data_IF_434419504910
#
_entry.id   IF_434419504910
#
_cell.length_a   1.000
_cell.length_b   1.000
_cell.length_c   1.000
_cell.angle_alpha   90.00
_cell.angle_beta   90.00
_cell.angle_gamma   90.00
#
_symmetry.space_group_name_H-M   'P 1'
#
loop_
_entity.id
_entity.type
_entity.pdbx_description
1 polymer ?
#
# COMPACT_ATOMS: atom_id res chain seq x y z
N UNK A 1 58.75 1.09 21.56
CA UNK A 1 57.95 0.78 22.74
C UNK A 1 56.37 1.55 22.83
N UNK A 2 54.77 0.70 22.56
CA UNK A 2 53.85 1.36 22.63
C UNK A 2 53.36 2.05 23.81
N UNK A 3 53.47 3.45 23.26
CA UNK A 3 53.13 4.89 24.26
C UNK A 3 51.29 4.83 24.77
N UNK A 4 50.54 3.76 24.26
CA UNK A 4 49.14 3.86 24.38
C UNK A 4 48.86 2.90 25.39
N UNK A 5 49.49 2.38 26.38
CA UNK A 5 48.63 1.39 27.42
C UNK A 5 49.23 2.67 28.69
N UNK A 6 48.04 2.68 29.21
CA UNK A 6 47.77 3.91 30.57
C UNK A 6 48.14 3.49 32.14
N UNK A 7 48.32 1.79 31.97
CA UNK A 7 48.64 1.14 33.09
C UNK A 7 49.92 0.75 33.15
N UNK A 8 50.86 1.11 31.84
CA UNK A 8 52.59 0.70 31.59
C UNK A 8 52.74 1.83 32.40
N UNK A 9 52.98 3.47 31.97
CA UNK A 9 53.10 4.51 32.41
C UNK A 9 52.94 4.81 33.62
N UNK A 10 51.59 4.09 34.62
CA UNK A 10 51.83 4.17 35.74
C UNK A 10 52.76 3.27 36.49
N UNK A 11 53.38 2.23 36.22
CA UNK A 11 53.92 1.37 37.18
C UNK A 11 55.17 2.17 36.44
N UNK A 12 55.42 2.87 35.43
CA UNK A 12 56.70 3.07 35.37
C UNK A 12 56.75 4.77 36.74
N UNK A 13 56.19 4.98 36.43
CA UNK A 13 56.17 6.39 37.41
C UNK A 13 56.02 6.24 38.60
N UNK A 14 55.92 4.80 39.83
CA UNK A 14 55.57 4.15 40.37
C UNK A 14 57.03 3.79 40.82
N UNK A 15 57.87 2.93 39.92
CA UNK A 15 59.39 2.69 39.86
C UNK A 15 59.98 3.69 39.98
N UNK A 16 59.95 4.61 39.22
CA UNK A 16 60.63 5.73 39.13
C UNK A 16 60.66 6.61 40.36
N UNK A 17 59.64 6.63 41.48
CA UNK A 17 59.37 7.32 42.75
C UNK A 17 59.60 6.26 43.86
N UNK A 18 59.47 4.89 43.30
CA UNK A 18 60.69 4.18 44.29
C UNK A 18 61.54 3.92 44.33
N UNK A 19 62.38 4.42 43.19
CA UNK A 19 63.63 4.56 43.39
C UNK A 19 63.83 3.22 42.55
N UNK A 20 63.45 2.60 41.60
CA UNK A 20 63.92 1.29 41.11
C UNK A 20 63.47 1.05 39.79
N UNK A 21 63.63 2.63 39.40
CA UNK A 21 63.62 2.69 38.01
C UNK A 21 65.02 2.28 37.17
N UNK A 22 65.25 1.31 35.87
CA UNK A 22 65.99 1.25 35.39
C UNK A 22 67.16 3.09 34.45
N UNK A 23 68.19 3.13 34.23
CA UNK A 23 68.50 4.21 33.34
C UNK A 23 67.73 4.10 32.14
N UNK A 24 67.59 3.06 30.99
CA UNK A 24 66.51 2.82 30.03
C UNK A 24 64.97 3.56 29.79
N UNK A 25 64.54 2.92 31.72
CA UNK A 25 63.41 3.35 31.96
C UNK A 25 62.90 5.21 32.52
N UNK A 26 64.17 5.75 32.53
CA UNK A 26 64.15 7.27 33.50
C UNK A 26 64.42 7.97 32.20
N UNK A 27 65.20 7.05 31.35
CA UNK A 27 65.26 8.26 30.01
C UNK A 27 63.63 8.25 29.05
N UNK A 28 63.32 7.02 29.14
CA UNK A 28 62.23 6.74 28.47
C UNK A 28 61.06 7.55 29.09
N UNK A 29 60.72 7.54 30.48
CA UNK A 29 59.93 8.23 31.58
C UNK A 29 60.13 9.86 31.17
N UNK A 30 61.91 10.98 30.96
CA UNK A 30 61.64 11.88 30.39
C UNK A 30 61.33 12.39 28.82
N UNK A 31 61.94 11.59 28.22
CA UNK A 31 61.07 11.69 26.90
C UNK A 31 59.31 12.01 26.77
N UNK A 32 58.93 10.84 27.52
CA UNK A 32 57.21 10.64 27.29
C UNK A 32 57.13 12.13 28.30
N UNK A 33 57.35 12.57 29.34
CA UNK A 33 56.60 13.87 29.67
C UNK A 33 57.52 14.83 28.98
N UNK A 34 58.46 15.09 28.35
CA UNK A 34 58.66 16.03 27.60
C UNK A 34 57.79 16.25 25.52
N UNK A 35 57.11 14.75 25.63
CA UNK A 35 56.38 14.61 24.33
C UNK A 35 54.64 15.14 24.64
N UNK A 36 54.58 15.69 25.35
CA UNK A 36 52.95 16.93 25.49
C UNK A 36 52.54 17.12 26.42
N UNK A 37 52.11 18.51 26.79
CA UNK A 37 51.92 19.52 28.21
C UNK A 37 50.72 18.45 28.89
N UNK A 38 50.38 17.54 28.66
CA UNK A 38 49.10 16.56 29.11
C UNK A 38 50.30 16.05 29.67
N UNK A 39 51.09 15.21 29.39
CA UNK A 39 52.22 14.13 29.88
C UNK A 39 52.83 14.90 31.11
N UNK A 40 53.48 16.03 31.25
CA UNK A 40 53.95 16.97 32.31
C UNK A 40 52.64 17.12 33.65
N UNK A 41 51.61 17.35 33.22
CA UNK A 41 50.47 17.96 34.00
C UNK A 41 49.96 16.15 34.60
N UNK A 42 50.19 15.17 34.10
CA UNK A 42 49.75 13.86 34.23
C UNK A 42 50.99 13.35 35.43
N UNK A 43 51.94 13.63 35.32
CA UNK A 43 53.62 13.47 35.68
C UNK A 43 53.14 14.16 37.12
N UNK A 44 52.78 15.76 36.72
CA UNK A 44 52.97 16.44 38.00
C UNK A 44 52.24 16.17 39.20
N UNK A 45 50.83 15.43 38.57
CA UNK A 45 49.25 14.98 39.41
C UNK A 45 49.91 13.88 40.58
N UNK A 46 50.78 12.87 39.69
CA UNK A 46 50.98 11.86 39.93
C UNK A 46 52.08 12.00 41.31
N UNK A 47 53.39 12.70 41.24
CA UNK A 47 54.07 13.56 42.05
C UNK A 47 53.24 13.63 43.53
N UNK A 48 52.02 15.12 43.39
CA UNK A 48 51.91 15.16 44.35
C UNK A 48 51.20 14.31 44.73
N UNK A 49 50.53 13.29 44.36
CA UNK A 49 49.46 12.09 44.83
C UNK A 49 50.80 11.19 45.83
N UNK A 50 51.98 11.27 45.26
CA UNK A 50 52.86 10.32 45.59
C UNK A 50 53.44 10.92 47.18
N UNK A 51 54.00 12.19 47.25
CA UNK A 51 54.61 12.75 48.37
C UNK A 51 53.91 13.33 49.31
N UNK A 52 52.20 13.29 48.91
CA UNK A 52 51.09 13.02 50.43
C UNK A 52 51.03 11.74 50.49
N UNK A 53 51.29 10.28 50.21
CA UNK A 53 51.20 9.46 50.74
C UNK A 53 52.32 9.40 51.23
N UNK A 54 53.50 9.65 51.24
CA UNK A 54 54.88 9.07 52.33
C UNK A 54 54.95 10.11 53.37
N UNK A 55 54.22 11.31 53.50
CA UNK A 55 54.11 12.25 54.60
C UNK A 55 53.20 11.75 55.89
N UNK A 56 52.45 10.08 55.25
CA UNK A 56 51.68 9.80 56.58
C UNK A 56 52.22 8.70 57.07
N UNK A 57 52.26 9.54 58.58
CA UNK A 57 52.51 7.78 60.11
C UNK A 57 51.44 7.47 59.85
N UNK A 58 51.54 5.83 58.87
CA UNK A 58 50.18 5.38 59.68
C UNK A 58 50.53 4.32 60.75
N UNK A 59 50.15 4.60 61.63
CA UNK A 59 49.90 3.83 62.96
C UNK A 59 49.02 3.03 62.77
N UNK A 60 49.63 1.46 62.27
CA UNK A 60 49.42 0.43 61.76
C UNK A 60 48.23 -0.59 62.49
N UNK A 61 48.48 -0.37 63.99
CA UNK A 61 47.40 -0.87 65.19
C UNK A 61 46.14 -0.38 65.10
N UNK A 62 45.95 1.23 64.85
CA UNK A 62 45.13 2.23 64.98
C UNK A 62 43.64 1.65 63.32
N UNK A 63 45.14 1.30 62.35
CA UNK A 63 44.21 0.63 61.08
C UNK A 63 42.93 -0.35 61.43
N UNK A 64 44.58 -1.13 61.78
CA UNK A 64 44.26 -2.72 61.86
C UNK A 64 42.44 -3.06 62.99
N UNK A 65 42.79 -1.66 64.06
CA UNK A 65 41.87 -2.44 65.12
C UNK A 65 40.29 -2.01 64.02
N UNK A 66 40.39 -0.43 63.83
CA UNK A 66 39.25 -0.29 62.55
C UNK A 66 38.49 -0.81 61.89
N UNK A 67 40.07 -1.58 60.81
CA UNK A 67 39.65 -2.37 60.16
C UNK A 67 38.90 -3.66 60.60
N UNK A 68 39.57 -4.44 61.88
CA UNK A 68 38.76 -5.54 62.30
C UNK A 68 37.30 -5.37 62.86
N UNK A 69 36.62 -3.88 63.71
CA UNK A 69 36.02 -3.38 63.78
C UNK A 69 34.81 -3.77 62.86
N UNK A 70 35.11 -3.11 61.55
CA UNK A 70 34.46 -2.90 60.25
C UNK A 70 34.11 -4.57 59.71
N UNK A 71 34.91 -5.33 60.15
CA UNK A 71 34.83 -6.83 59.43
C UNK A 71 33.49 -7.47 60.54
N UNK A 72 33.64 -7.48 61.87
CA UNK A 72 32.93 -7.19 63.42
C UNK A 72 31.36 -7.00 62.81
N UNK A 73 31.48 -5.63 62.56
CA UNK A 73 29.92 -4.77 61.93
C UNK A 73 29.42 -5.16 61.01
N UNK A 74 30.53 -5.86 59.70
CA UNK A 74 29.86 -6.02 58.70
C UNK A 74 28.87 -7.18 58.73
N UNK A 75 28.70 -7.80 59.77
CA UNK A 75 27.82 -9.60 59.53
C UNK A 75 26.55 -9.05 59.93
N UNK A 76 25.84 -7.96 59.52
CA UNK A 76 24.37 -7.53 59.30
C UNK A 76 23.87 -9.42 58.62
N UNK A 77 23.97 -10.41 59.21
CA UNK A 77 22.53 -11.28 58.48
C UNK A 77 21.20 -10.93 58.01
N UNK A 78 21.79 -10.70 56.58
CA UNK A 78 20.11 -9.92 56.03
C UNK A 78 19.25 -11.01 56.54
N UNK A 79 18.16 -9.93 57.42
CA UNK A 79 17.28 -10.98 57.54
C UNK A 79 16.62 -11.61 56.48
N UNK A 80 16.10 -12.50 56.30
CA UNK A 80 15.17 -13.45 55.37
C UNK A 80 14.33 -12.62 54.18
N UNK A 81 13.52 -11.82 55.10
CA UNK A 81 12.76 -10.79 54.69
C UNK A 81 13.41 -10.09 53.45
N UNK A 82 14.64 -9.36 53.82
CA UNK A 82 15.50 -8.61 52.90
C UNK A 82 15.87 -9.24 51.73
N UNK A 83 16.43 -10.49 52.05
CA UNK A 83 17.10 -11.39 50.72
C UNK A 83 15.50 -11.63 50.29
N UNK A 84 14.51 -12.01 50.24
CA UNK A 84 13.17 -12.47 49.71
C UNK A 84 12.39 -11.03 49.11
N UNK A 85 12.71 -9.73 49.85
CA UNK A 85 12.48 -8.55 48.67
C UNK A 85 13.50 -8.51 48.20
N UNK A 86 14.63 -8.48 48.01
CA UNK A 86 15.26 -8.55 46.85
C UNK A 86 15.22 -9.42 45.56
N UNK A 87 15.29 -10.83 45.82
CA UNK A 87 14.62 -11.84 45.09
C UNK A 87 13.00 -11.61 44.77
N UNK A 88 11.88 -11.10 45.20
CA UNK A 88 10.81 -10.41 44.15
C UNK A 88 10.93 -9.40 43.61
N UNK A 89 11.96 -8.72 44.12
CA UNK A 89 12.58 -7.68 42.95
C UNK A 89 12.91 -7.81 41.73
N UNK A 90 13.50 -8.67 41.83
CA UNK A 90 14.67 -9.41 40.25
C UNK A 90 13.63 -9.92 39.17
N UNK A 91 12.63 -10.84 39.86
CA UNK A 91 11.43 -11.45 39.72
C UNK A 91 10.14 -10.70 38.76
N UNK A 92 9.81 -9.49 39.94
CA UNK A 92 8.69 -8.78 39.27
C UNK A 92 9.19 -7.90 38.04
N UNK A 93 9.95 -7.45 38.18
CA UNK A 93 10.35 -6.60 36.83
C UNK A 93 10.07 -7.03 35.72
N UNK A 94 10.64 -8.35 35.46
CA UNK A 94 10.53 -9.43 33.71
C UNK A 94 9.35 -9.22 34.26
N UNK A 95 8.71 -9.94 35.19
CA UNK A 95 7.72 -10.29 34.58
C UNK A 95 5.82 -8.89 34.60
N UNK A 96 6.81 -8.21 35.17
CA UNK A 96 5.88 -6.88 34.48
C UNK A 96 6.33 -6.29 32.86
N UNK A 97 7.81 -6.31 32.71
CA UNK A 97 7.88 -6.12 31.38
C UNK A 97 7.30 -7.34 30.32
N UNK A 98 7.29 -8.19 31.06
CA UNK A 98 6.53 -9.61 30.00
C UNK A 98 5.14 -9.19 30.02
N UNK A 99 3.86 -8.42 30.86
CA UNK A 99 3.13 -8.42 31.31
C UNK A 99 2.53 -7.16 30.31
N UNK A 100 3.54 -6.11 30.52
CA UNK A 100 3.54 -5.28 29.31
C UNK A 100 3.37 -5.15 27.98
N UNK A 101 4.94 -6.33 27.76
CA UNK A 101 5.14 -6.52 26.46
C UNK A 101 3.79 -7.58 25.85
N UNK A 102 3.19 -8.26 26.99
CA UNK A 102 1.86 -9.06 25.95
C UNK A 102 0.95 -8.40 25.69
N UNK A 103 0.36 -7.30 26.60
CA UNK A 103 -0.75 -6.04 26.47
C UNK A 103 0.01 -5.09 25.17
N UNK A 104 1.12 -4.86 25.34
CA UNK A 104 1.37 -4.49 24.00
C UNK A 104 1.33 -5.25 22.56
N UNK A 105 1.66 -6.32 22.41
CA UNK A 105 1.97 -7.44 21.17
C UNK A 105 0.49 -7.98 21.24
N UNK A 106 -0.69 -7.40 22.10
CA UNK A 106 -1.62 -7.87 21.45
C UNK A 106 -2.64 -6.67 20.39
N UNK A 107 -2.00 -5.64 21.03
CA UNK A 107 -2.37 -4.72 20.06
C UNK A 107 -1.86 -4.69 18.54
N UNK A 108 -0.47 -5.09 18.61
CA UNK A 108 0.36 -5.20 17.32
C UNK A 108 -0.12 -6.55 16.68
N UNK A 109 -0.65 -7.46 17.02
CA UNK A 109 -1.26 -8.81 16.17
C UNK A 109 -2.65 -8.63 16.08
N UNK A 110 -3.40 -7.83 16.44
CA UNK A 110 -4.91 -7.51 16.13
C UNK A 110 -5.27 -6.92 14.95
N UNK A 111 -4.09 -5.83 14.68
CA UNK A 111 -3.94 -5.95 13.28
C UNK A 111 -3.92 -6.73 11.73
N UNK A 112 -3.54 -7.63 11.73
CA UNK A 112 -3.48 -8.62 10.84
C UNK A 112 -4.87 -9.80 11.30
N UNK A 113 -5.95 -8.86 10.62
CA UNK A 113 -7.61 -9.52 10.65
C UNK A 113 -7.52 -10.29 9.50
N UNK A 114 -7.87 -11.19 9.01
CA UNK A 114 -7.64 -11.66 7.68
C UNK A 114 -8.92 -11.02 6.61
N UNK A 115 -8.54 -10.34 5.89
CA UNK A 115 -9.22 -9.75 5.01
C UNK A 115 -9.79 -10.26 4.31
N UNK A 116 -11.56 -10.79 4.53
CA UNK A 116 -12.00 -11.40 3.47
C UNK A 116 -12.30 -10.64 2.33
N UNK A 117 -12.30 -11.38 1.54
CA UNK A 117 -12.92 -10.59 0.28
C UNK A 117 -14.02 -11.22 -0.14
N UNK A 118 -15.07 -10.33 -0.58
CA UNK A 118 -15.97 -10.19 -1.06
C UNK A 118 -15.84 -9.92 -3.06
N UNK A 119 -16.82 -10.78 -3.43
CA UNK A 119 -16.85 -10.72 -4.95
C UNK A 119 -18.45 -10.91 -5.45
N UNK A 120 -18.82 -9.75 -6.02
CA UNK A 120 -19.94 -9.75 -6.58
C UNK A 120 -19.66 -9.80 -8.48
N UNK A 121 -20.50 -10.33 -8.95
CA UNK A 121 -20.51 -10.41 -10.55
C UNK A 121 -22.08 -10.11 -11.17
N UNK A 122 -22.06 -9.36 -11.85
CA UNK A 122 -23.17 -8.59 -12.66
C UNK A 122 -23.73 -9.89 -13.47
N UNK A 123 -24.94 -10.64 -13.48
CA UNK A 123 -25.40 -11.13 -14.31
C UNK A 123 -25.28 -10.57 -16.03
N UNK A 124 -24.93 -11.56 -17.15
CA UNK A 124 -25.24 -10.84 -18.46
C UNK A 124 -26.65 -10.45 -18.48
N UNK A 125 -26.90 -9.14 -19.26
CA UNK A 125 -28.33 -8.50 -19.43
C UNK A 125 -28.90 -7.85 -18.54
N UNK A 126 -28.35 -7.63 -17.08
CA UNK A 126 -28.27 -7.12 -16.24
C UNK A 126 -27.35 -5.80 -15.48
N UNK A 127 -27.70 -5.16 -14.87
CA UNK A 127 -26.53 -4.88 -13.73
C UNK A 127 -26.73 -4.62 -12.13
N UNK A 128 -25.33 -4.40 -11.74
CA UNK A 128 -26.07 -4.89 -10.08
C UNK A 128 -25.67 -3.34 -9.39
N UNK A 129 -26.43 -3.23 -8.28
CA UNK A 129 -25.88 -1.94 -8.01
C UNK A 129 -25.89 -2.33 -6.00
N UNK A 130 -24.93 -1.67 -5.89
CA UNK A 130 -23.97 -2.33 -4.29
C UNK A 130 -23.18 -1.42 -3.74
N UNK A 131 -23.15 -0.76 -2.43
CA UNK A 131 -22.88 -0.23 -1.26
C UNK A 131 -21.64 -0.69 -0.66
N UNK A 132 -20.97 -0.38 -0.63
CA UNK A 132 -19.39 -0.87 -0.07
C UNK A 132 -19.17 -0.48 1.25
N UNK A 133 -17.98 -0.93 2.15
CA UNK A 133 -17.90 -0.79 3.66
C UNK A 133 -17.91 0.60 3.99
N UNK A 134 -17.20 1.56 2.70
CA UNK A 134 -17.22 2.98 2.77
C UNK A 134 -18.56 4.25 2.79
N UNK A 135 -19.84 3.44 2.75
CA UNK A 135 -21.01 3.94 1.74
C UNK A 135 -20.42 4.83 0.11
N UNK A 136 -19.34 3.79 0.12
CA UNK A 136 -19.45 4.48 -1.69
C UNK A 136 -20.92 3.17 -2.37
N UNK A 137 -20.98 4.19 -3.27
CA UNK A 137 -21.66 3.21 -4.52
C UNK A 137 -21.45 2.72 -5.91
N UNK A 138 -21.19 1.39 -6.10
CA UNK A 138 -21.15 1.11 -7.40
C UNK A 138 -22.44 0.39 -8.21
N UNK A 139 -22.70 0.71 -9.27
CA UNK A 139 -23.30 0.20 -10.24
C UNK A 139 -22.39 -0.73 -11.63
N UNK A 140 -22.41 -2.08 -11.11
CA UNK A 140 -21.59 -2.72 -11.99
C UNK A 140 -22.34 -3.46 -13.27
N UNK A 141 -21.79 -3.46 -14.53
CA UNK A 141 -22.66 -3.40 -15.56
C UNK A 141 -22.67 -4.80 -15.77
N UNK A 142 -23.16 -5.25 -17.03
CA UNK A 142 -23.38 -6.93 -17.48
C UNK A 142 -22.41 -7.70 -17.89
N UNK A 143 -22.09 -8.87 -17.49
CA UNK A 143 -21.01 -9.43 -17.15
C UNK A 143 -19.97 -9.30 -16.73
N UNK A 144 -19.50 -7.77 -15.64
CA UNK A 144 -18.35 -7.39 -14.94
C UNK A 144 -18.58 -8.00 -13.51
N UNK A 145 -17.26 -7.81 -12.69
CA UNK A 145 -16.88 -8.63 -11.52
C UNK A 145 -16.21 -7.43 -10.75
N UNK A 146 -16.58 -7.01 -9.19
CA UNK A 146 -16.06 -6.28 -8.81
C UNK A 146 -15.52 -7.25 -7.24
N UNK A 147 -14.36 -7.53 -6.92
CA UNK A 147 -13.69 -7.59 -5.86
C UNK A 147 -13.57 -6.59 -4.79
N UNK A 148 -13.69 -6.91 -3.38
CA UNK A 148 -13.36 -5.73 -2.84
C UNK A 148 -13.44 -6.51 -1.24
N UNK A 149 -13.11 -5.79 -0.32
CA UNK A 149 -12.30 -6.65 1.46
C UNK A 149 -13.94 -5.95 2.19
N UNK A 150 -14.08 -7.17 3.00
CA UNK A 150 -14.96 -6.60 3.93
C UNK A 150 -15.22 -5.34 4.82
N UNK A 151 -14.04 -5.47 5.34
CA UNK A 151 -13.78 -3.87 5.68
C UNK A 151 -12.54 -3.06 4.97
N UNK A 152 -12.38 -1.86 4.57
CA UNK A 152 -10.92 -1.06 4.39
C UNK A 152 -10.57 -0.58 5.58
N UNK A 153 -9.32 -1.39 5.42
CA UNK A 153 -8.14 -1.66 6.57
C UNK A 153 -7.00 -0.41 5.79
N UNK A 154 -6.40 0.25 6.70
CA UNK A 154 -4.85 0.85 6.81
C UNK A 154 -5.56 2.37 5.92
N UNK A 155 -4.49 2.46 4.76
CA UNK A 155 -4.31 3.39 4.32
C UNK A 155 -4.65 3.95 3.13
N UNK A 156 -5.96 2.89 2.25
CA UNK A 156 -6.43 2.78 1.20
C UNK A 156 -8.18 2.15 1.20
N UNK A 157 -8.70 2.48 0.35
CA UNK A 157 -10.18 1.56 -0.14
C UNK A 157 -10.02 0.80 -1.03
N UNK A 158 -8.90 0.02 -1.54
CA UNK A 158 -9.04 -1.12 -2.80
C UNK A 158 -10.00 -2.08 -3.04
N UNK A 159 -10.38 -1.36 -4.43
CA UNK A 159 -11.05 -2.89 -5.00
C UNK A 159 -10.60 -3.08 -6.15
N UNK A 160 -10.81 -4.09 -6.68
CA UNK A 160 -10.59 -4.77 -8.17
C UNK A 160 -11.79 -4.96 -9.32
N UNK A 161 -11.60 -4.30 -10.29
CA UNK A 161 -12.40 -4.44 -11.32
C UNK A 161 -12.37 -5.57 -12.59
N UNK A 162 -13.20 -6.66 -12.90
CA UNK A 162 -13.10 -6.73 -14.65
C UNK A 162 -14.18 -6.35 -14.99
N UNK A 163 -14.16 -5.72 -16.30
CA UNK A 163 -15.38 -5.13 -16.99
C UNK A 163 -15.62 -3.69 -16.64
N UNK A 164 -17.42 -3.30 -16.69
CA UNK A 164 -17.32 -1.85 -16.66
C UNK A 164 -18.18 -1.48 -15.00
N UNK A 165 -17.83 -0.69 -14.30
CA UNK A 165 -18.82 -0.23 -13.32
C UNK A 165 -18.61 1.67 -13.39
N UNK A 166 -19.57 2.24 -13.14
CA UNK A 166 -19.85 3.12 -12.25
C UNK A 166 -19.59 3.78 -10.69
N UNK A 167 -18.59 4.22 -10.39
CA UNK A 167 -18.53 4.82 -8.83
C UNK A 167 -18.71 5.75 -8.42
N UNK A 168 -20.18 6.48 -7.57
CA UNK A 168 -19.71 7.24 -6.55
C UNK A 168 -19.25 7.20 -5.26
N UNK A 169 -17.70 7.26 -4.89
CA UNK A 169 -17.06 7.49 -4.42
C UNK A 169 -17.38 8.00 -2.67
N UNK A 170 -17.52 7.62 -1.75
CA UNK A 170 -17.74 8.84 -0.42
C UNK A 170 -16.51 9.68 -0.29
N UNK A 171 -16.90 10.73 -0.32
CA UNK A 171 -15.21 12.20 -0.02
C UNK A 171 -14.45 11.68 1.29
N UNK A 172 -13.46 11.04 1.14
CA UNK A 172 -12.46 10.95 2.66
C UNK A 172 -11.08 11.27 1.81
N UNK A 173 -9.97 12.24 1.55
CA UNK A 173 -9.47 13.15 1.54
C UNK A 173 -7.97 12.48 2.13
N UNK A 174 -8.31 11.70 3.43
CA UNK A 174 -7.48 11.20 4.38
C UNK A 174 -6.75 9.78 3.95
N UNK A 175 -8.19 8.86 3.37
CA UNK A 175 -7.77 7.26 2.62
C UNK A 175 -8.41 7.59 1.05
N UNK A 176 -7.53 7.47 0.25
CA UNK A 176 -7.74 7.56 -1.13
C UNK A 176 -8.50 6.07 -1.82
N UNK A 177 -9.69 6.18 -2.35
CA UNK A 177 -10.23 4.80 -2.97
C UNK A 177 -9.44 4.27 -4.43
N UNK A 178 -9.31 3.20 -4.64
CA UNK A 178 -8.26 3.13 -5.53
C UNK A 178 -9.03 1.77 -6.69
N UNK A 179 -9.22 1.97 -7.59
CA UNK A 179 -9.96 0.69 -8.32
C UNK A 179 -8.97 0.08 -8.73
N UNK A 180 -8.38 -0.85 -9.18
CA UNK A 180 -7.86 -2.11 -9.94
C UNK A 180 -8.28 -2.76 -10.59
N UNK A 181 -7.79 -2.85 -11.78
CA UNK A 181 -8.29 -3.04 -13.45
C UNK A 181 -7.00 -3.62 -13.68
N UNK A 182 -6.92 -4.67 -14.69
CA UNK A 182 -6.13 -5.69 -15.76
C UNK A 182 -5.08 -4.27 -16.02
N UNK A 183 -5.30 -3.28 -16.72
CA UNK A 183 -4.59 -2.25 -17.22
C UNK A 183 -3.68 -1.27 -17.12
N UNK A 184 -4.55 -0.38 -15.91
CA UNK A 184 -4.19 0.59 -14.72
C UNK A 184 -5.17 0.56 -13.45
N UNK A 185 -4.80 1.72 -12.75
CA UNK A 185 -5.13 1.57 -11.11
C UNK A 185 -5.80 3.46 -11.29
N UNK A 186 -7.28 3.24 -10.80
CA UNK A 186 -7.74 4.76 -11.10
C UNK A 186 -8.07 4.92 -9.08
N UNK A 187 -7.59 6.51 -9.11
CA UNK A 187 -7.22 7.01 -7.81
C UNK A 187 -8.30 7.84 -7.73
N UNK A 188 -9.39 8.19 -6.49
CA UNK A 188 -9.75 9.01 -6.45
C UNK A 188 -10.07 8.96 -4.80
N UNK A 189 -10.34 10.45 -5.01
CA UNK A 189 -11.03 11.12 -3.20
C UNK A 189 -12.31 11.39 -3.13
N UNK A 190 -13.09 11.20 -4.08
CA UNK A 190 -14.83 11.71 -3.83
C UNK A 190 -14.96 11.99 -4.86
N UNK A 191 -15.79 11.22 -5.91
CA UNK A 191 -15.72 11.48 -7.47
C UNK A 191 -16.31 10.47 -7.61
N UNK A 192 -17.41 11.03 -8.53
CA UNK A 192 -18.20 10.15 -9.48
C UNK A 192 -17.67 9.73 -11.29
N UNK A 193 -17.47 8.37 -11.76
CA UNK A 193 -16.56 7.62 -12.87
C UNK A 193 -16.86 6.85 -13.00
N UNK A 194 -17.05 6.60 -14.22
CA UNK A 194 -17.24 5.23 -14.88
C UNK A 194 -15.89 4.34 -15.34
N UNK A 195 -15.39 3.76 -15.27
CA UNK A 195 -14.47 2.28 -15.42
C UNK A 195 -14.88 1.46 -16.27
N UNK A 196 -13.99 1.51 -17.82
CA UNK A 196 -14.35 0.53 -18.42
C UNK A 196 -12.96 -0.31 -18.58
N UNK A 197 -12.63 -1.81 -18.11
CA UNK A 197 -11.93 -2.40 -18.51
C UNK A 197 -12.10 -3.94 -18.60
N UNK A 198 -13.05 -4.40 -19.44
CA UNK A 198 -13.15 -5.63 -19.46
C UNK A 198 -11.61 -6.26 -19.88
N UNK A 199 -11.44 -7.98 -19.67
CA UNK A 199 -10.21 -8.68 -20.65
C UNK A 199 -10.07 -8.62 -21.23
N UNK A 200 -8.85 -8.38 -22.28
CA UNK A 200 -8.46 -8.65 -24.00
C UNK A 200 -8.99 -7.34 -24.27
N UNK A 201 -9.46 -6.31 -23.63
CA UNK A 201 -10.41 -5.15 -24.20
C UNK A 201 -8.76 -4.46 -24.83
N UNK A 202 -9.11 -3.95 -26.29
CA UNK A 202 -7.89 -2.98 -26.56
C UNK A 202 -8.17 -1.80 -26.02
N UNK A 203 -8.91 -1.14 -26.08
CA UNK A 203 -9.27 0.30 -25.37
C UNK A 203 -9.80 0.45 -24.28
N UNK A 204 -9.57 -0.17 -22.98
CA UNK A 204 -9.95 0.21 -21.60
C UNK A 204 -10.09 2.01 -21.60
N UNK A 205 -10.86 2.53 -20.35
CA UNK A 205 -11.31 3.95 -20.54
C UNK A 205 -11.80 4.17 -19.04
N UNK A 206 -11.73 5.61 -18.85
CA UNK A 206 -12.30 5.96 -17.67
C UNK A 206 -12.95 7.57 -18.06
N UNK A 207 -14.06 7.68 -17.82
CA UNK A 207 -14.45 8.82 -17.65
C UNK A 207 -15.23 9.11 -16.23
N UNK A 208 -14.77 11.03 -16.17
CA UNK A 208 -15.04 11.66 -15.02
C UNK A 208 -16.21 12.15 -15.57
N UNK A 209 -17.34 12.35 -14.09
CA UNK A 209 -18.66 13.05 -14.34
C UNK A 209 -18.23 14.05 -13.19
N UNK A 210 -16.97 14.17 -11.57
CA UNK A 210 -17.21 14.87 -10.24
C UNK A 210 -15.91 14.93 -10.14
N UNK A 211 -15.74 15.96 -9.51
CA UNK A 211 -14.12 15.78 -8.95
C UNK A 211 -12.99 15.66 -9.86
N UNK A 212 -12.08 14.57 -9.18
CA UNK A 212 -10.23 14.57 -9.83
C UNK A 212 -10.61 13.24 -9.99
N UNK A 213 -9.81 12.55 -10.29
CA UNK A 213 -9.38 11.27 -10.66
C UNK A 213 -8.15 11.58 -11.19
N UNK A 214 -7.00 10.86 -10.64
CA UNK A 214 -5.82 10.39 -11.30
C UNK A 214 -5.65 8.50 -11.84
N UNK A 215 -5.33 8.58 -12.84
CA UNK A 215 -4.82 7.40 -13.76
C UNK A 215 -3.84 7.33 -13.49
N UNK A 216 -3.46 5.80 -12.86
CA UNK A 216 -2.21 5.56 -12.77
C UNK A 216 -1.66 4.36 -13.58
N UNK A 217 -0.51 4.00 -14.15
CA UNK A 217 0.11 2.80 -14.63
C UNK A 217 0.32 1.59 -13.69
N UNK A 218 -0.16 0.14 -13.95
CA UNK A 218 0.45 -1.07 -13.12
C UNK A 218 1.61 -1.16 -13.26
N UNK A 219 2.38 -0.66 -12.36
CA UNK A 219 3.99 -0.87 -12.38
C UNK A 219 4.15 -2.56 -10.69
N UNK A 220 4.91 -3.11 -11.79
CA UNK A 220 5.52 -4.22 -10.62
C UNK A 220 6.40 -4.01 -9.39
N UNK A 221 6.59 -2.63 -9.61
CA UNK A 221 7.37 -2.03 -8.55
C UNK A 221 6.76 -0.79 -7.42
N UNK A 222 7.43 -0.62 -6.66
CA UNK A 222 7.09 0.39 -5.26
C UNK A 222 6.35 1.81 -5.54
N UNK A 223 6.67 1.91 -7.17
CA UNK A 223 5.74 3.36 -7.32
C UNK A 223 4.87 3.59 -8.36
N UNK A 224 4.02 3.66 -8.35
CA UNK A 224 2.82 3.53 -9.60
C UNK A 224 2.84 5.27 -10.30
N UNK A 225 3.32 4.72 -11.27
CA UNK A 225 4.15 6.13 -12.36
C UNK A 225 2.59 6.19 -12.42
N UNK A 226 2.17 8.49 -12.70
CA UNK A 226 0.67 8.85 -13.12
C UNK A 226 0.87 8.77 -14.44
N UNK A 227 0.05 8.19 -15.31
CA UNK A 227 -0.58 8.27 -16.55
C UNK A 227 -0.93 9.56 -17.09
N UNK A 228 -2.35 10.23 -16.00
CA UNK A 228 -2.89 11.49 -15.95
C UNK A 228 -3.91 11.40 -15.30
N UNK A 229 -4.39 13.10 -15.36
CA UNK A 229 -5.48 13.56 -14.28
C UNK A 229 -6.27 13.80 -14.79
N UNK A 230 -7.75 13.47 -14.70
CA UNK A 230 -8.87 13.65 -15.40
C UNK A 230 -9.32 15.04 -14.65
N UNK A 231 -10.27 15.59 -15.18
CA UNK A 231 -11.28 16.88 -15.26
C UNK A 231 -12.43 16.30 -15.25
N UNK A 232 -13.73 17.17 -14.97
CA UNK A 232 -15.32 16.46 -15.07
C UNK A 232 -15.08 17.03 -16.97
N UNK A 233 -15.94 15.79 -17.20
CA UNK A 233 -16.77 15.74 -18.64
C UNK A 233 -14.81 15.70 -19.15
N UNK A 234 -14.34 14.43 -18.92
CA UNK A 234 -12.78 13.91 -19.87
C UNK A 234 -13.61 12.80 -19.67
N UNK A 235 -13.13 12.04 -20.83
CA UNK A 235 -13.43 10.73 -21.28
C UNK A 235 -11.80 10.30 -21.63
N UNK A 236 -11.12 9.23 -20.77
CA UNK A 236 -9.85 8.59 -21.06
C UNK A 236 -9.70 7.25 -21.73
N UNK A 237 -9.11 7.25 -22.81
CA UNK A 237 -8.76 5.87 -23.30
C UNK A 237 -7.75 5.72 -23.20
N UNK A 238 -7.25 4.08 -23.00
CA UNK A 238 -6.05 3.17 -22.90
C UNK A 238 -5.64 2.77 -24.23
N UNK A 239 -4.87 2.36 -25.32
CA UNK A 239 -4.73 1.83 -26.17
C UNK A 239 -3.49 0.54 -25.34
N UNK A 240 -4.01 -0.51 -25.54
CA UNK A 240 -3.06 -1.44 -25.00
C UNK A 240 -2.56 -2.38 -25.60
N UNK A 241 -1.99 -1.88 -27.03
CA UNK A 241 -1.15 -2.29 -27.87
C UNK A 241 0.04 -1.16 -28.10
N UNK A 242 -0.44 -0.04 -27.94
CA UNK A 242 0.82 1.37 -28.10
C UNK A 242 0.94 1.84 -26.92
N UNK A 243 0.48 2.00 -25.89
CA UNK A 243 0.35 2.44 -24.78
C UNK A 243 0.26 3.92 -24.71
N UNK A 244 -0.54 4.16 -25.67
CA UNK A 244 -1.14 5.42 -26.09
C UNK A 244 -2.24 5.95 -25.26
N UNK A 245 -2.39 6.91 -24.94
CA UNK A 245 -3.39 7.68 -23.74
C UNK A 245 -3.98 8.75 -24.50
N UNK A 246 -5.72 8.74 -24.56
CA UNK A 246 -6.38 10.26 -25.72
C UNK A 246 -7.28 10.40 -24.34
N UNK A 247 -7.46 11.54 -24.29
CA UNK A 247 -8.28 12.13 -23.64
C UNK A 247 -9.24 12.96 -24.35
N UNK A 248 -10.15 12.65 -24.44
CA UNK A 248 -11.29 13.89 -24.99
C UNK A 248 -12.52 14.65 -23.87
N UNK A 249 -12.66 15.83 -24.19
CA UNK A 249 -13.94 16.39 -23.30
C UNK A 249 -14.88 16.41 -24.08
N UNK A 250 -16.07 15.57 -23.67
CA UNK A 250 -17.48 15.78 -24.18
C UNK A 250 -18.29 15.55 -23.51
N UNK A 251 -19.48 15.50 -23.90
CA UNK A 251 -20.93 14.93 -23.18
C UNK A 251 -20.33 13.19 -22.91
N UNK A 252 -20.04 12.92 -21.35
CA UNK A 252 -19.88 11.90 -21.06
C UNK A 252 -21.02 10.86 -20.52
N UNK A 253 -22.53 11.64 -20.61
CA UNK A 253 -23.25 11.10 -20.13
C UNK A 253 -23.40 9.46 -21.01
N UNK A 254 -23.29 9.47 -22.39
CA UNK A 254 -23.47 8.19 -23.12
C UNK A 254 -22.58 6.91 -22.49
N UNK A 255 -21.35 6.95 -21.39
CA UNK A 255 -20.79 6.63 -21.25
C UNK A 255 -21.23 5.46 -19.78
N UNK A 256 -21.92 5.99 -19.23
CA UNK A 256 -22.62 5.53 -18.12
C UNK A 256 -23.76 5.79 -18.09
N UNK A 257 -24.75 5.89 -19.42
CA UNK A 257 -26.40 5.76 -19.38
C UNK A 257 -26.92 4.45 -19.27
N UNK A 258 -26.17 3.65 -19.51
CA UNK A 258 -26.48 2.26 -19.15
C UNK A 258 -26.70 1.49 -17.86
N UNK A 259 -26.44 2.56 -16.58
CA UNK A 259 -27.09 2.56 -15.41
C UNK A 259 -28.47 3.12 -14.93
N UNK A 260 -28.67 4.20 -15.74
CA UNK A 260 -30.14 4.17 -15.43
C UNK A 260 -31.28 4.04 -16.54
N UNK A 261 -30.15 2.64 -17.25
CA UNK A 261 -31.22 1.00 -18.35
C UNK A 261 -31.35 2.49 -19.92
N UNK A 262 -30.36 3.01 -20.22
CA UNK A 262 -30.82 3.66 -21.47
C UNK A 262 -29.59 3.34 -21.88
N UNK A 263 -29.51 3.20 -23.38
CA UNK A 263 -28.74 3.18 -24.83
C UNK A 263 -28.32 4.65 -25.12
N UNK A 264 -27.44 5.43 -24.88
CA UNK A 264 -27.14 6.74 -25.97
C UNK A 264 -26.07 6.53 -26.67
N UNK A 265 -26.31 6.85 -27.70
CA UNK A 265 -24.98 6.82 -28.73
C UNK A 265 -25.21 8.34 -29.17
N UNK A 266 -23.71 8.88 -29.13
CA UNK A 266 -23.33 10.06 -29.47
C UNK A 266 -22.43 10.11 -30.89
N UNK A 267 -22.37 9.96 -31.86
CA UNK A 267 -21.46 9.43 -32.91
C UNK A 267 -20.47 8.38 -33.17
N UNK A 268 -21.08 7.62 -32.28
CA UNK A 268 -20.61 6.25 -31.97
C UNK A 268 -20.77 5.23 -33.31
N UNK A 269 -19.36 4.13 -33.55
CA UNK A 269 -19.47 3.30 -34.23
C UNK A 269 -20.18 2.18 -34.55
N UNK A 270 -20.85 1.74 -35.29
CA UNK A 270 -21.53 0.52 -34.80
C UNK A 270 -20.64 -0.56 -34.40
N UNK A 271 -19.85 -1.01 -34.42
CA UNK A 271 -19.51 -1.94 -33.39
C UNK A 271 -19.72 -1.34 -32.07
N UNK A 272 -19.08 0.07 -31.85
CA UNK A 272 -19.74 0.11 -30.49
C UNK A 272 -21.26 -0.13 -29.80
N UNK A 273 -21.57 0.30 -30.92
CA UNK A 273 -23.30 0.10 -30.75
C UNK A 273 -23.76 -1.09 -30.60
N UNK A 274 -23.40 -2.39 -31.21
CA UNK A 274 -23.39 -3.48 -31.36
C UNK A 274 -22.57 -4.13 -30.25
N UNK A 275 -21.64 -3.61 -29.49
CA UNK A 275 -20.81 -3.79 -27.76
C UNK A 275 -22.02 -3.40 -26.76
N UNK A 276 -22.72 -2.52 -26.84
CA UNK A 276 -23.66 -2.63 -25.91
C UNK A 276 -24.92 -3.00 -25.80
N UNK A 277 -25.37 -3.07 -27.08
CA UNK A 277 -26.57 -3.88 -27.20
C UNK A 277 -26.69 -5.55 -26.78
N UNK A 278 -25.16 -6.06 -27.28
CA UNK A 278 -24.59 -7.10 -26.52
C UNK A 278 -24.86 -7.37 -25.00
N UNK A 279 -24.09 -6.57 -24.27
CA UNK A 279 -24.44 -6.20 -22.86
C UNK A 279 -25.74 -5.88 -22.20
N UNK A 280 -26.85 -5.07 -23.18
CA UNK A 280 -27.71 -4.99 -22.43
C UNK A 280 -29.15 -5.97 -22.76
N UNK A 281 -28.60 -6.91 -23.83
CA UNK A 281 -29.72 -8.02 -24.06
C UNK A 281 -29.16 -9.05 -23.82
N UNK A 282 -27.69 -9.14 -23.39
CA UNK A 282 -27.11 -10.64 -23.43
C UNK A 282 -27.18 -11.67 -24.94
N UNK A 283 -26.77 -10.62 -25.95
CA UNK A 283 -26.95 -11.21 -27.18
C UNK A 283 -25.53 -11.11 -27.89
N UNK A 284 -25.58 -12.11 -28.93
CA UNK A 284 -24.16 -11.96 -29.48
C UNK A 284 -24.15 -10.99 -30.67
N UNK A 285 -23.60 -10.15 -31.01
CA UNK A 285 -23.78 -9.38 -32.46
C UNK A 285 -22.26 -9.55 -33.35
N UNK A 286 -22.38 -9.81 -34.30
CA UNK A 286 -21.51 -10.15 -35.40
C UNK A 286 -22.09 -9.33 -36.17
N UNK A 287 -20.69 -8.25 -36.79
CA UNK A 287 -20.90 -7.11 -37.94
C UNK A 287 -19.90 -7.97 -39.15
N UNK A 288 -20.81 -7.61 -40.31
CA UNK A 288 -20.35 -8.58 -41.67
C UNK A 288 -19.83 -7.37 -42.53
N UNK A 289 -18.71 -6.78 -43.16
CA UNK A 289 -18.72 -5.65 -43.77
C UNK A 289 -18.10 -4.71 -43.03
N UNK A 290 -16.86 -4.57 -44.40
CA UNK A 290 -16.49 -3.41 -43.63
C UNK A 290 -16.88 -2.12 -43.92
N UNK A 291 -17.11 -1.84 -45.07
CA UNK A 291 -18.19 -0.65 -45.07
C UNK A 291 -19.18 -0.36 -44.02
N UNK A 292 -19.81 -0.93 -43.41
CA UNK A 292 -20.61 -0.46 -42.44
C UNK A 292 -19.85 -0.26 -40.84
N UNK A 293 -18.86 -0.80 -40.84
CA UNK A 293 -17.90 0.15 -39.67
C UNK A 293 -17.75 1.27 -39.70
N UNK A 294 -17.97 1.83 -40.73
CA UNK A 294 -18.05 3.41 -41.07
C UNK A 294 -19.24 4.06 -40.77
N UNK A 295 -20.16 3.50 -40.60
CA UNK A 295 -21.54 4.20 -39.84
C UNK A 295 -21.18 4.50 -38.58
N UNK A 296 -21.75 5.86 -38.49
CA UNK A 296 -21.88 6.28 -37.26
C UNK A 296 -23.30 6.63 -36.58
N UNK A 297 -23.69 6.03 -35.39
CA UNK A 297 -25.19 6.49 -34.88
C UNK A 297 -25.53 7.22 -33.84
N UNK A 298 -26.46 7.90 -33.42
CA UNK A 298 -26.69 9.13 -32.85
C UNK A 298 -28.28 8.89 -32.28
N UNK A 299 -28.34 8.28 -31.28
CA UNK A 299 -29.78 7.49 -30.87
C UNK A 299 -29.68 7.22 -29.02
N UNK A 300 -31.20 7.32 -28.93
CA UNK A 300 -31.19 7.16 -27.27
C UNK A 300 -32.42 6.40 -27.57
N UNK A 301 -32.21 5.20 -26.56
CA UNK A 301 -33.30 3.94 -26.20
C UNK A 301 -33.42 3.96 -24.66
N UNK A 302 -34.75 4.12 -24.72
CA UNK A 302 -34.99 3.81 -23.30
C UNK A 302 -36.44 2.30 -22.91
N UNK A 303 -35.83 1.41 -22.50
CA UNK A 303 -36.48 0.44 -22.33
C UNK A 303 -37.11 -0.09 -23.53
N UNK A 304 -36.50 0.15 -24.89
CA UNK A 304 -36.78 -0.21 -26.22
C UNK A 304 -36.77 -2.43 -26.09
N UNK A 305 -37.57 -2.98 -26.91
CA UNK A 305 -37.38 -4.25 -26.81
C UNK A 305 -35.98 -4.68 -27.69
N UNK A 306 -35.39 -5.28 -27.57
CA UNK A 306 -34.33 -5.89 -28.80
C UNK A 306 -34.79 -5.82 -29.94
N UNK A 307 -35.84 -6.37 -30.40
CA UNK A 307 -36.65 -6.38 -31.88
C UNK A 307 -36.71 -5.13 -32.28
N UNK A 308 -37.51 -4.14 -31.96
CA UNK A 308 -37.76 -2.70 -31.98
C UNK A 308 -36.62 -2.25 -32.17
N UNK A 309 -35.42 -2.49 -31.21
CA UNK A 309 -34.07 -1.56 -31.28
C UNK A 309 -33.53 -1.77 -32.60
N UNK A 310 -33.02 -2.99 -33.25
CA UNK A 310 -32.89 -3.49 -34.30
C UNK A 310 -33.20 -3.44 -35.62
N UNK A 311 -34.88 -3.20 -35.75
CA UNK A 311 -35.81 -2.69 -36.34
C UNK A 311 -35.20 -1.10 -36.62
N UNK A 312 -35.51 -0.15 -36.08
CA UNK A 312 -34.80 0.93 -35.80
C UNK A 312 -33.61 1.12 -36.72
N UNK A 313 -32.70 0.46 -35.70
CA UNK A 313 -31.05 0.04 -36.56
C UNK A 313 -31.11 0.18 -38.02
N UNK A 314 -32.32 -0.61 -38.82
CA UNK A 314 -32.15 -0.90 -40.52
C UNK A 314 -32.86 0.12 -40.64
N UNK A 315 -33.98 0.84 -40.26
CA UNK A 315 -34.76 1.54 -40.65
C UNK A 315 -33.80 3.00 -40.89
N UNK A 316 -32.62 3.42 -39.71
CA UNK A 316 -31.85 4.32 -39.70
C UNK A 316 -30.84 4.34 -40.27
N UNK A 317 -30.72 3.31 -41.21
CA UNK A 317 -29.32 2.92 -41.79
C UNK A 317 -29.42 2.07 -42.76
N UNK A 318 -28.33 2.09 -43.97
CA UNK A 318 -28.56 0.85 -44.96
C UNK A 318 -27.81 -0.79 -44.50
N UNK A 319 -28.18 -1.40 -43.71
CA UNK A 319 -27.96 -2.29 -43.06
C UNK A 319 -29.53 -3.50 -42.60
N UNK A 320 -28.88 -4.51 -42.71
CA UNK A 320 -30.00 -5.62 -42.46
C UNK A 320 -29.08 -6.66 -41.28
N UNK A 321 -30.37 -7.23 -40.51
CA UNK A 321 -30.05 -8.57 -39.35
C UNK A 321 -30.91 -9.96 -39.89
N UNK A 322 -29.74 -10.54 -39.68
CA UNK A 322 -30.31 -12.15 -39.52
C UNK A 322 -30.01 -12.66 -38.24
N UNK A 323 -30.75 -13.08 -37.43
CA UNK A 323 -31.05 -13.96 -36.15
C UNK A 323 -31.10 -15.38 -36.27
N UNK A 324 -29.95 -15.61 -35.85
CA UNK A 324 -29.47 -17.47 -35.64
C UNK A 324 -30.27 -17.70 -34.14
N UNK A 325 -30.81 -18.78 -34.39
CA UNK A 325 -32.03 -19.71 -33.70
C UNK A 325 -31.15 -19.91 -32.48
N UNK A 326 -31.21 -19.79 -31.24
CA UNK A 326 -30.28 -20.18 -30.03
C UNK A 326 -30.64 -22.11 -30.00
N UNK A 327 -29.72 -23.02 -29.66
CA UNK A 327 -29.25 -24.31 -29.81
C UNK A 327 -29.29 -24.93 -28.49
N UNK A 328 -29.76 -25.46 -28.13
CA UNK A 328 -29.34 -26.35 -26.98
C UNK A 328 -28.36 -26.87 -26.87
N UNK A 329 -27.62 -26.38 -25.50
CA UNK A 329 -26.53 -27.19 -25.03
C UNK A 329 -25.98 -28.45 -24.77
N UNK A 330 -25.55 -29.08 -24.57
CA UNK A 330 -25.23 -30.42 -23.82
C UNK A 330 -25.57 -30.76 -22.34
N UNK A 331 -25.43 -29.86 -21.58
CA UNK A 331 -25.63 -29.22 -20.39
C UNK A 331 -26.75 -28.46 -20.08
N UNK A 332 -28.10 -29.12 -20.96
CA UNK A 332 -29.65 -28.43 -21.22
C UNK A 332 -29.63 -26.91 -21.29
N UNK A 333 -28.48 -26.18 -21.28
CA UNK A 333 -28.45 -24.86 -21.13
C UNK A 333 -29.10 -23.71 -22.72
N UNK A 334 -29.44 -23.27 -22.83
CA UNK A 334 -29.08 -22.67 -24.11
C UNK A 334 -28.59 -21.94 -24.33
N UNK A 335 -27.47 -21.77 -25.97
CA UNK A 335 -26.64 -20.68 -26.85
C UNK A 335 -27.13 -19.18 -26.48
N UNK A 336 -26.11 -18.40 -26.42
CA UNK A 336 -26.95 -16.57 -26.54
C UNK A 336 -27.68 -17.02 -27.86
N UNK A 337 -28.35 -16.12 -27.72
CA UNK A 337 -29.10 -15.59 -29.25
C UNK A 337 -28.02 -14.97 -30.31
N UNK A 338 -28.42 -14.88 -31.33
CA UNK A 338 -26.40 -14.36 -32.01
C UNK A 338 -27.89 -14.06 -33.38
N UNK A 339 -26.96 -12.57 -33.59
CA UNK A 339 -27.38 -11.74 -34.56
C UNK A 339 -26.29 -11.14 -35.21
N UNK A 340 -26.34 -11.32 -36.11
CA UNK A 340 -25.22 -10.83 -37.58
C UNK A 340 -26.25 -9.49 -38.60
N UNK A 341 -25.64 -8.72 -38.11
CA UNK A 341 -25.80 -7.50 -39.13
C UNK A 341 -24.61 -7.16 -40.04
N UNK A 342 -25.16 -6.77 -41.20
CA UNK A 342 -24.51 -6.43 -42.77
C UNK A 342 -25.10 -5.21 -43.51
N UNK A 343 -24.76 -5.44 -44.48
CA UNK A 343 -24.51 -4.03 -45.42
C UNK A 343 -25.85 -4.29 -46.62
N UNK A 344 -27.15 -3.83 -46.60
CA UNK A 344 -28.20 -3.61 -47.59
C UNK A 344 -27.41 -3.60 -49.13
N UNK A 345 -25.86 -2.86 -48.85
CA UNK A 345 -25.42 -2.79 -50.20
C UNK A 345 -24.32 -3.42 -50.67
N UNK A 346 -24.64 -4.14 -51.86
CA UNK A 346 -23.60 -4.91 -52.62
C UNK A 346 -23.27 -4.09 -53.70
#
# INVERSE_FOLDING_TARGET
MDTNNPGKIDKLITTFFGGIASEEEILFLESWIHESEENQLYFKQFKNIWEASVEMPVSTDKALAKVLKKINEGQKSLTFWQIAQRIAAILFIPLLISMLWMNFSKDFKSKNSDITYNKTIAAFGTFSVLELPDGSKVWLNSGSSLRYPDKFLSNNRTVYLIGEAYFEVHSDKTMPFLVNTPYFTVKATGTKFNVRAERNFLTPSVTLVEGKVAVQKLNSGKQNCLITMLQPNQHMTYDTLSGHVTIQTEDTYKHFAWKDGKLVFRNDNISEVARRISLQYNVDIEIKGDEIKKYRYRATFENEPLDELLRLLKISSQIDYHEIKQKELPDGSFSRRKIIIYSTNN
#
